data_IF_693983269016
#
_entry.id   IF_693983269016
#
_cell.length_a   1.000
_cell.length_b   1.000
_cell.length_c   1.000
_cell.angle_alpha   90.00
_cell.angle_beta   90.00
_cell.angle_gamma   90.00
#
_symmetry.space_group_name_H-M   'P 1'
#
loop_
_entity.id
_entity.type
_entity.pdbx_description
1 polymer ?
#
# COMPACT_ATOMS: atom_id res chain seq x y z
N UNK A 1 -6.25 15.51 -40.99
CA UNK A 1 -5.57 14.44 -40.09
C UNK A 1 -6.35 14.04 -38.95
N UNK A 2 -6.60 13.15 -39.27
CA UNK A 2 -8.07 12.41 -38.28
C UNK A 2 -7.38 11.09 -37.93
N UNK A 3 -7.40 10.66 -36.19
CA UNK A 3 -7.07 10.11 -35.46
C UNK A 3 -8.20 8.95 -35.77
N UNK A 4 -7.74 7.92 -36.09
CA UNK A 4 -8.61 6.54 -36.17
C UNK A 4 -8.23 5.67 -34.91
N UNK A 5 -9.48 5.40 -33.76
CA UNK A 5 -8.92 4.33 -32.41
C UNK A 5 -10.19 3.19 -33.09
N UNK A 6 -9.02 2.35 -32.39
CA UNK A 6 -10.03 0.82 -33.42
C UNK A 6 -10.34 0.40 -31.92
N UNK A 7 -11.20 0.68 -31.69
CA UNK A 7 -12.57 -0.28 -30.71
C UNK A 7 -12.44 -1.64 -31.20
N UNK A 8 -12.19 -2.75 -30.95
CA UNK A 8 -12.32 -3.81 -30.86
C UNK A 8 -13.64 -4.62 -29.88
N UNK A 9 -15.13 -4.54 -30.01
CA UNK A 9 -15.94 -5.30 -29.05
C UNK A 9 -15.77 -6.91 -29.51
N UNK A 10 -16.07 -8.13 -27.96
CA UNK A 10 -16.17 -9.43 -28.82
C UNK A 10 -16.73 -9.10 -27.71
N UNK A 11 -18.06 -9.66 -27.05
CA UNK A 11 -18.87 -10.45 -25.97
C UNK A 11 -19.43 -11.53 -26.44
N UNK A 12 -19.57 -12.94 -25.97
CA UNK A 12 -20.65 -13.63 -25.77
C UNK A 12 -20.52 -14.95 -25.29
N UNK A 13 -21.51 -15.25 -24.43
CA UNK A 13 -22.24 -16.64 -23.50
C UNK A 13 -20.99 -17.45 -22.68
N UNK A 14 -21.31 -17.71 -21.45
CA UNK A 14 -22.59 -17.98 -21.08
C UNK A 14 -22.81 -19.48 -20.34
N UNK A 15 -22.81 -19.11 -18.96
CA UNK A 15 -23.55 -20.00 -18.04
C UNK A 15 -23.26 -21.28 -17.44
N UNK A 16 -23.36 -21.70 -16.56
CA UNK A 16 -24.29 -22.57 -15.26
C UNK A 16 -23.61 -22.37 -14.04
N UNK A 17 -24.57 -22.03 -13.47
CA UNK A 17 -24.85 -22.28 -12.00
C UNK A 17 -24.56 -23.71 -11.47
N UNK A 18 -23.90 -24.20 -10.67
CA UNK A 18 -24.51 -25.42 -9.39
C UNK A 18 -23.67 -25.42 -8.29
N UNK A 19 -24.95 -24.52 -7.04
CA UNK A 19 -24.59 -24.80 -5.80
C UNK A 19 -25.54 -26.56 -5.54
N UNK A 20 -24.82 -26.94 -4.61
CA UNK A 20 -25.85 -27.75 -3.64
C UNK A 20 -25.37 -27.68 -2.28
N UNK A 21 -26.52 -27.03 -1.34
CA UNK A 21 -26.60 -27.63 0.05
C UNK A 21 -25.83 -27.73 1.13
N UNK A 22 -26.56 -27.53 2.24
CA UNK A 22 -25.88 -27.65 3.78
C UNK A 22 -25.79 -28.62 4.38
N UNK A 23 -24.81 -28.61 5.35
CA UNK A 23 -24.79 -29.59 6.08
C UNK A 23 -24.16 -29.08 7.21
N UNK A 24 -25.11 -28.90 8.55
CA UNK A 24 -25.49 -28.56 9.61
C UNK A 24 -24.73 -30.30 10.89
N UNK A 25 -23.46 -29.16 11.83
CA UNK A 25 -23.31 -30.14 12.37
C UNK A 25 -22.97 -29.06 13.88
N UNK A 26 -23.96 -29.71 14.68
CA UNK A 26 -23.76 -29.16 15.80
C UNK A 26 -22.79 -29.74 16.98
N UNK A 27 -22.07 -28.62 17.75
CA UNK A 27 -21.41 -29.71 18.68
C UNK A 27 -21.81 -28.36 20.42
N UNK A 28 -22.38 -28.49 20.91
CA UNK A 28 -22.45 -28.06 22.67
C UNK A 28 -21.41 -28.04 23.05
N UNK A 29 -20.93 -26.92 24.03
CA UNK A 29 -20.18 -26.73 25.34
C UNK A 29 -20.77 -25.50 26.02
N UNK A 30 -21.78 -25.94 27.11
CA UNK A 30 -22.10 -25.28 27.87
C UNK A 30 -20.89 -25.15 28.85
N UNK A 31 -21.01 -23.94 29.62
CA UNK A 31 -21.05 -23.41 30.98
C UNK A 31 -21.25 -22.19 31.38
N UNK A 32 -22.33 -22.14 32.09
CA UNK A 32 -22.75 -20.60 32.89
C UNK A 32 -22.16 -19.87 33.88
N UNK A 33 -22.84 -18.53 33.64
CA UNK A 33 -22.79 -17.40 34.63
C UNK A 33 -22.19 -18.04 35.69
N UNK A 34 -21.40 -16.43 36.02
CA UNK A 34 -22.18 -15.76 37.14
C UNK A 34 -21.24 -14.39 37.39
N UNK A 35 -22.06 -13.04 37.80
CA UNK A 35 -22.59 -11.94 38.38
C UNK A 35 -21.23 -11.71 39.66
N UNK A 36 -20.91 -10.39 39.81
CA UNK A 36 -20.11 -10.24 40.75
C UNK A 36 -19.95 -8.76 40.80
N UNK A 37 -20.84 -8.22 41.05
CA UNK A 37 -20.43 -6.55 41.87
C UNK A 37 -20.13 -6.61 43.35
N UNK A 38 -19.27 -5.36 43.58
CA UNK A 38 -19.21 -4.53 44.21
C UNK A 38 -17.68 -3.89 44.90
N UNK A 39 -17.57 -2.79 45.04
CA UNK A 39 -16.83 -2.19 45.41
C UNK A 39 -16.52 -1.67 47.17
N UNK A 40 -15.20 -1.68 47.52
CA UNK A 40 -14.95 -1.06 48.45
C UNK A 40 -13.86 0.08 48.60
N UNK A 41 -14.19 1.44 49.17
CA UNK A 41 -13.59 2.66 49.46
C UNK A 41 -12.39 2.04 49.87
N UNK A 42 -11.61 3.39 49.50
CA UNK A 42 -10.26 3.74 50.40
C UNK A 42 -10.50 5.78 50.22
N UNK A 43 -10.93 6.21 51.23
CA UNK A 43 -11.39 7.01 51.81
C UNK A 43 -9.45 7.54 52.39
N UNK A 44 -8.91 8.83 52.32
CA UNK A 44 -8.11 9.53 52.92
C UNK A 44 -7.65 10.97 52.52
N UNK A 45 -8.39 12.01 52.69
CA UNK A 45 -8.48 13.07 52.79
C UNK A 45 -7.66 14.64 52.18
N UNK A 46 -8.02 15.54 52.16
CA UNK A 46 -7.80 16.80 51.43
C UNK A 46 -7.68 17.44 52.32
N UNK A 47 -7.03 19.03 52.43
CA UNK A 47 -6.86 20.27 53.20
C UNK A 47 -5.24 20.12 53.28
N UNK A 48 -4.40 21.31 53.12
CA UNK A 48 -4.29 22.70 52.99
C UNK A 48 -3.98 23.63 52.26
N UNK A 49 -4.52 24.74 51.84
CA UNK A 49 -4.11 26.03 51.35
C UNK A 49 -2.87 26.25 52.15
N UNK A 50 -1.94 27.06 51.18
CA UNK A 50 -1.05 28.06 51.94
C UNK A 50 -0.58 28.82 50.51
N UNK A 51 -0.72 30.59 50.71
CA UNK A 51 -0.49 31.24 49.33
C UNK A 51 0.82 31.67 49.61
N UNK A 52 2.01 31.64 49.33
CA UNK A 52 3.11 32.84 49.25
C UNK A 52 3.74 33.29 47.79
N UNK A 53 3.27 33.99 47.32
CA UNK A 53 3.77 35.61 47.14
C UNK A 53 4.87 35.96 45.94
N UNK A 54 4.85 36.69 45.00
CA UNK A 54 5.69 37.45 44.24
C UNK A 54 6.95 37.76 44.71
N UNK A 55 7.86 37.27 43.72
CA UNK A 55 8.87 38.09 43.70
C UNK A 55 10.08 37.80 42.49
N UNK A 56 9.55 38.63 41.51
CA UNK A 56 10.43 38.64 39.85
C UNK A 56 11.63 39.54 40.47
N UNK A 57 12.89 38.63 39.48
CA UNK A 57 13.47 39.75 39.66
C UNK A 57 13.75 39.97 37.54
N UNK A 58 14.49 40.72 36.75
CA UNK A 58 14.15 41.11 35.62
C UNK A 58 15.46 40.33 34.78
N UNK A 59 14.72 40.36 33.27
CA UNK A 59 15.56 39.91 32.37
C UNK A 59 16.86 38.63 31.63
N UNK A 60 16.66 37.47 30.96
CA UNK A 60 17.18 38.21 29.96
C UNK A 60 16.20 37.61 28.58
N UNK A 61 16.34 38.09 27.36
CA UNK A 61 15.98 37.64 25.94
C UNK A 61 15.61 35.85 25.84
N UNK A 62 14.25 35.89 25.50
CA UNK A 62 13.93 34.20 25.52
C UNK A 62 14.67 34.18 24.00
N UNK A 63 16.00 32.97 23.78
CA UNK A 63 16.20 32.66 22.45
C UNK A 63 14.97 31.88 22.07
N UNK A 64 14.63 32.44 20.61
CA UNK A 64 14.09 31.56 19.45
C UNK A 64 13.54 29.92 19.70
N UNK A 65 13.07 29.53 20.39
CA UNK A 65 12.93 28.08 20.11
C UNK A 65 12.78 27.62 18.67
N UNK A 66 14.04 26.93 18.64
CA UNK A 66 14.04 26.28 17.04
C UNK A 66 13.01 25.52 16.31
N UNK A 67 12.53 26.22 15.10
CA UNK A 67 11.58 25.71 14.25
C UNK A 67 11.97 24.22 13.83
N UNK A 68 13.26 23.52 14.66
CA UNK A 68 13.47 22.44 14.25
C UNK A 68 13.14 21.06 13.70
N UNK A 69 11.56 20.97 14.34
CA UNK A 69 10.46 20.36 14.01
C UNK A 69 9.86 20.35 12.68
N UNK A 70 9.81 21.44 12.05
CA UNK A 70 8.91 21.73 11.09
C UNK A 70 9.27 21.33 9.91
N UNK A 71 8.90 20.09 8.42
CA UNK A 71 8.80 19.47 8.03
C UNK A 71 9.14 20.99 7.02
N UNK A 72 10.15 20.84 5.73
CA UNK A 72 10.41 21.55 4.93
C UNK A 72 10.75 21.30 3.74
N UNK A 73 10.43 21.83 2.54
CA UNK A 73 11.31 21.15 0.87
C UNK A 73 12.61 20.98 0.86
N UNK A 74 13.41 19.64 0.49
CA UNK A 74 14.91 19.65 0.74
C UNK A 74 15.36 19.49 1.82
N UNK A 75 14.30 19.01 3.13
CA UNK A 75 14.94 17.86 4.03
C UNK A 75 15.08 16.56 3.87
N UNK A 76 16.19 16.14 4.15
CA UNK A 76 16.40 14.54 3.83
C UNK A 76 16.71 13.81 4.90
N UNK A 77 16.49 12.13 4.90
CA UNK A 77 16.01 11.15 5.37
C UNK A 77 16.80 10.04 4.79
N UNK A 78 17.47 9.29 5.97
CA UNK A 78 18.03 7.90 5.62
C UNK A 78 17.03 6.47 4.83
N UNK A 79 15.60 6.44 5.77
CA UNK A 79 15.08 5.59 5.38
C UNK A 79 13.61 6.17 5.25
N UNK A 80 12.77 5.68 4.29
CA UNK A 80 11.37 6.17 4.20
C UNK A 80 10.61 5.51 5.86
N UNK A 81 10.86 4.88 6.38
CA UNK A 81 10.26 4.70 7.78
C UNK A 81 10.90 6.04 8.68
N UNK A 82 12.09 6.52 8.72
CA UNK A 82 12.50 7.81 9.08
C UNK A 82 11.52 9.25 8.72
N UNK A 83 11.23 8.95 7.31
CA UNK A 83 10.47 10.20 7.14
C UNK A 83 8.91 10.00 7.45
N UNK A 84 8.39 8.73 7.99
CA UNK A 84 6.95 8.41 8.28
C UNK A 84 7.08 8.83 10.17
N UNK A 85 8.45 8.53 10.92
CA UNK A 85 8.53 8.56 12.22
C UNK A 85 8.32 10.58 11.91
N UNK A 86 9.42 11.67 11.42
CA UNK A 86 9.48 12.60 11.76
C UNK A 86 8.07 13.10 11.43
N UNK A 87 7.45 12.95 10.07
CA UNK A 87 5.72 13.19 9.83
C UNK A 87 5.18 13.39 11.09
N UNK A 88 5.29 11.67 11.69
CA UNK A 88 4.31 11.60 12.40
C UNK A 88 3.71 12.45 13.77
N UNK A 89 5.24 12.65 13.79
CA UNK A 89 5.69 13.55 15.50
C UNK A 89 5.68 14.91 15.30
N UNK A 90 6.04 15.53 14.32
CA UNK A 90 5.06 16.49 13.53
C UNK A 90 3.27 17.14 14.08
N UNK A 91 2.95 15.54 13.04
CA UNK A 91 1.72 15.57 12.60
C UNK A 91 0.62 15.73 14.25
N UNK A 92 1.35 14.82 15.27
CA UNK A 92 0.63 14.87 16.75
C UNK A 92 1.05 15.84 17.73
N UNK A 93 2.14 16.64 17.36
CA UNK A 93 1.93 17.89 17.93
C UNK A 93 1.52 18.73 17.51
N UNK A 94 1.00 19.28 16.43
CA UNK A 94 0.19 20.27 15.85
C UNK A 94 -1.60 19.46 15.86
N UNK A 95 -1.38 18.13 16.22
CA UNK A 95 -2.70 17.88 16.51
C UNK A 95 -3.97 16.74 15.31
N UNK A 96 -3.03 16.44 14.51
CA UNK A 96 -3.38 15.76 13.31
C UNK A 96 -3.39 14.72 12.86
N UNK A 97 -3.61 13.10 12.49
CA UNK A 97 -3.49 12.09 12.35
C UNK A 97 -3.07 11.91 10.94
N UNK A 98 -1.39 11.33 10.68
CA UNK A 98 -1.37 11.14 9.14
C UNK A 98 -2.08 9.90 8.49
N UNK A 99 -1.61 9.87 7.22
CA UNK A 99 -2.12 8.22 6.54
C UNK A 99 -0.98 8.15 5.34
N UNK A 100 -0.48 6.96 5.29
CA UNK A 100 0.31 6.67 3.92
C UNK A 100 -0.95 6.42 2.68
N UNK A 101 -0.10 7.54 1.94
CA UNK A 101 -1.28 7.37 0.41
C UNK A 101 -0.60 6.71 -0.71
N UNK A 102 -0.21 7.81 -1.61
CA UNK A 102 0.45 7.01 -2.53
C UNK A 102 1.82 6.41 -2.69
N UNK A 103 2.34 5.30 -3.39
CA UNK A 103 3.83 4.76 -3.08
C UNK A 103 3.95 4.92 -4.86
N UNK A 104 5.02 5.68 -5.33
CA UNK A 104 5.64 5.51 -6.27
C UNK A 104 7.08 4.65 -6.54
N UNK A 105 7.17 3.89 -7.77
CA UNK A 105 7.98 3.05 -7.84
C UNK A 105 8.37 3.08 -9.26
N UNK A 106 9.69 2.82 -9.40
CA UNK A 106 10.51 2.53 -10.52
C UNK A 106 9.41 2.03 -11.61
N UNK A 107 9.95 2.21 -12.83
CA UNK A 107 9.56 1.29 -13.81
C UNK A 107 10.58 0.19 -14.52
N UNK A 108 11.59 0.56 -13.87
CA UNK A 108 12.66 -0.13 -14.34
C UNK A 108 13.16 -1.63 -13.42
N UNK A 109 13.44 -1.41 -12.50
CA UNK A 109 13.29 -2.18 -11.38
C UNK A 109 11.95 -2.47 -10.16
N UNK A 110 11.62 -1.88 -10.04
CA UNK A 110 10.20 -1.67 -9.27
C UNK A 110 10.73 -1.18 -7.62
N UNK A 111 11.27 -0.93 -7.69
CA UNK A 111 12.10 -0.47 -6.48
C UNK A 111 10.70 1.31 -5.87
N UNK A 112 10.83 1.32 -4.66
CA UNK A 112 10.25 2.76 -4.35
C UNK A 112 11.39 4.02 -4.69
N UNK A 113 10.26 4.76 -5.33
CA UNK A 113 11.21 6.04 -5.65
C UNK A 113 10.46 7.28 -4.66
N UNK A 114 9.16 7.31 -4.12
CA UNK A 114 8.69 8.24 -3.39
C UNK A 114 7.36 7.68 -2.84
N UNK A 115 7.45 8.63 -1.59
CA UNK A 115 6.02 8.46 -0.76
C UNK A 115 5.58 9.49 -0.86
N UNK A 116 4.19 9.37 -0.55
CA UNK A 116 3.11 10.73 0.08
C UNK A 116 2.48 10.13 1.42
N UNK A 117 2.59 10.79 2.52
CA UNK A 117 1.89 10.93 3.52
C UNK A 117 0.70 12.18 3.92
N UNK A 118 -0.32 12.33 4.28
CA UNK A 118 -1.41 12.84 4.42
C UNK A 118 -1.84 13.02 5.53
N UNK A 119 -3.06 14.05 5.82
CA UNK A 119 -3.62 14.07 6.79
C UNK A 119 -4.56 12.39 6.55
N UNK A 120 -5.15 11.97 7.47
CA UNK A 120 -6.16 11.35 7.67
C UNK A 120 -7.68 11.89 7.38
N UNK A 121 -7.86 13.11 7.45
CA UNK A 121 -8.62 13.60 6.90
C UNK A 121 -8.78 14.56 5.22
N UNK A 122 -7.93 13.32 4.55
CA UNK A 122 -7.56 14.26 3.02
C UNK A 122 -8.81 13.67 2.37
N UNK A 123 -8.98 14.69 0.99
CA UNK A 123 -9.77 13.89 0.09
C UNK A 123 -11.21 13.81 0.68
N UNK A 124 -12.10 13.36 -0.40
CA UNK A 124 -13.52 13.03 -0.33
C UNK A 124 -13.57 11.76 -0.44
N UNK A 125 -14.61 10.53 0.25
CA UNK A 125 -14.75 9.49 -0.18
C UNK A 125 -15.68 9.82 -1.17
N UNK A 126 -15.74 8.98 -2.54
CA UNK A 126 -16.40 8.57 -3.68
C UNK A 126 -17.78 8.15 -2.63
N UNK A 127 -19.12 8.36 -2.96
CA UNK A 127 -20.13 7.57 -2.54
C UNK A 127 -20.03 6.27 -3.38
N UNK A 128 -20.07 5.17 -2.31
CA UNK A 128 -20.11 3.87 -2.87
C UNK A 128 -21.32 3.25 -3.35
N UNK A 129 -21.63 2.95 -5.08
CA UNK A 129 -22.75 2.86 -5.37
C UNK A 129 -22.90 1.92 -5.27
N UNK A 130 -22.76 0.76 -3.97
CA UNK A 130 -23.06 -0.75 -3.73
C UNK A 130 -23.97 -0.87 -2.72
N UNK A 131 -25.47 -0.83 -2.99
CA UNK A 131 -26.55 -0.84 -2.61
C UNK A 131 -26.39 -1.70 -0.88
N UNK A 132 -26.64 -0.99 0.43
CA UNK A 132 -26.81 -1.75 1.52
C UNK A 132 -26.05 -2.87 1.92
N UNK A 133 -25.60 -3.27 2.77
CA UNK A 133 -25.00 -3.98 3.38
C UNK A 133 -23.37 -3.90 4.21
N UNK A 134 -23.30 -2.72 4.93
CA UNK A 134 -22.38 -2.42 5.53
C UNK A 134 -22.22 -1.38 6.34
N UNK A 135 -21.58 -1.43 7.97
CA UNK A 135 -21.75 -0.74 8.87
C UNK A 135 -20.84 0.59 8.12
N UNK A 136 -21.70 1.83 7.55
CA UNK A 136 -21.49 2.68 7.20
C UNK A 136 -20.38 3.53 8.10
N UNK A 137 -18.91 3.40 8.09
CA UNK A 137 -17.76 3.83 8.68
C UNK A 137 -18.07 5.87 8.74
N UNK A 138 -18.40 6.17 9.95
CA UNK A 138 -18.60 7.51 9.52
C UNK A 138 -17.54 8.34 8.88
N UNK A 139 -18.17 9.50 7.74
CA UNK A 139 -17.33 10.19 7.05
C UNK A 139 -16.40 10.89 7.74
N UNK A 140 -14.56 10.41 7.43
CA UNK A 140 -13.91 11.22 8.09
C UNK A 140 -13.24 12.24 7.70
N UNK A 141 -13.37 11.92 5.99
CA UNK A 141 -12.97 12.97 4.95
C UNK A 141 -13.33 14.11 4.77
N UNK A 142 -12.50 15.32 4.95
CA UNK A 142 -13.59 16.72 4.59
C UNK A 142 -12.80 17.57 3.57
N UNK A 143 -11.60 16.77 2.77
CA UNK A 143 -11.10 17.77 1.84
C UNK A 143 -9.73 18.15 1.88
N UNK A 144 -9.63 17.70 3.62
CA UNK A 144 -8.21 18.39 3.94
C UNK A 144 -6.41 18.04 2.40
N UNK A 145 -5.90 19.10 3.06
CA UNK A 145 -4.90 19.26 1.82
C UNK A 145 -3.91 19.14 2.28
N UNK A 146 -3.49 18.75 4.23
CA UNK A 146 -2.25 19.09 4.23
C UNK A 146 -1.62 17.87 4.16
N UNK A 147 -0.34 17.55 3.51
CA UNK A 147 0.71 16.23 2.85
C UNK A 147 1.85 17.00 2.83
N UNK A 148 2.83 15.89 2.78
CA UNK A 148 4.11 15.35 2.35
C UNK A 148 3.94 14.73 1.64
N UNK A 149 5.47 15.05 0.35
CA UNK A 149 5.66 14.16 -0.88
C UNK A 149 7.42 14.09 -0.44
N UNK A 150 7.56 12.84 -0.03
CA UNK A 150 9.33 12.49 -0.39
C UNK A 150 9.25 11.81 -1.82
N UNK A 151 10.77 12.25 -2.18
CA UNK A 151 11.44 10.80 -3.27
C UNK A 151 12.77 10.99 -3.15
N UNK A 152 13.27 9.26 -3.63
CA UNK A 152 14.23 8.85 -3.29
C UNK A 152 15.20 9.42 -4.41
N UNK A 153 16.05 10.66 -4.27
CA UNK A 153 17.42 10.97 -4.90
C UNK A 153 18.52 9.74 -5.08
N UNK A 154 19.44 9.53 -5.81
CA UNK A 154 20.40 9.45 -6.71
C UNK A 154 21.27 8.63 -5.39
N UNK A 155 21.61 9.28 -4.44
CA UNK A 155 22.73 9.00 -3.54
C UNK A 155 22.02 8.12 -2.52
N UNK A 156 20.92 7.69 -2.69
CA UNK A 156 20.08 6.85 -2.01
C UNK A 156 19.15 6.97 -0.70
N UNK A 157 19.21 8.58 -0.13
CA UNK A 157 18.58 9.41 0.48
C UNK A 157 16.90 9.81 0.02
N UNK A 158 16.02 10.14 1.09
CA UNK A 158 14.59 10.51 0.81
C UNK A 158 14.80 11.91 0.93
N UNK A 159 14.10 13.02 0.26
CA UNK A 159 14.25 14.14 0.36
C UNK A 159 12.60 14.67 0.02
N UNK A 160 12.35 15.69 0.99
CA UNK A 160 10.99 15.95 0.77
C UNK A 160 11.31 17.11 -0.28
N UNK A 161 10.28 16.82 -1.45
CA UNK A 161 9.95 17.59 -2.37
C UNK A 161 8.79 18.36 -2.57
N UNK A 162 7.78 18.37 -1.60
CA UNK A 162 6.73 19.30 -1.33
C UNK A 162 5.77 19.07 -0.18
N UNK A 163 5.54 19.97 0.41
CA UNK A 163 5.06 20.33 2.01
C UNK A 163 4.09 21.13 1.82
N UNK A 164 2.56 20.99 2.20
CA UNK A 164 1.14 21.44 2.72
C UNK A 164 1.07 21.49 3.65
N UNK A 165 1.63 22.52 4.45
CA UNK A 165 1.08 22.65 5.84
C UNK A 165 -0.97 22.63 6.24
N UNK A 166 -1.37 23.76 5.37
CA UNK A 166 -2.90 23.82 5.24
C UNK A 166 -3.97 22.96 5.56
N UNK A 167 -4.52 22.40 6.56
CA UNK A 167 -5.86 21.94 7.18
C UNK A 167 -6.87 23.36 6.90
N UNK A 168 -7.73 22.20 5.90
CA UNK A 168 -9.28 22.58 5.78
C UNK A 168 -10.33 22.24 7.08
N UNK A 169 -9.94 21.76 8.07
CA UNK A 169 -10.64 21.82 9.30
C UNK A 169 -9.59 21.61 10.75
N UNK A 170 -10.11 22.21 11.57
CA UNK A 170 -10.17 22.19 13.05
C UNK A 170 -8.49 21.24 13.29
N UNK A 171 -7.22 21.89 14.13
CA UNK A 171 -6.53 20.19 15.03
C UNK A 171 -7.06 20.98 15.93
N UNK A 172 -6.80 19.62 16.87
CA UNK A 172 -6.72 19.24 18.29
C UNK A 172 -5.27 18.79 18.68
N UNK A 173 -4.29 19.51 18.96
CA UNK A 173 -3.13 19.80 20.12
C UNK A 173 -3.63 19.39 21.54
N UNK A 174 -2.83 17.85 21.71
CA UNK A 174 -2.53 17.29 22.89
C UNK A 174 -3.59 16.23 23.19
N UNK A 175 -4.46 15.59 22.23
CA UNK A 175 -5.35 14.84 22.47
C UNK A 175 -4.91 13.69 21.90
N UNK A 176 -3.39 12.85 22.04
CA UNK A 176 -2.78 12.20 20.98
C UNK A 176 -4.29 10.50 21.25
N UNK A 177 -4.66 10.52 19.98
CA UNK A 177 -5.28 9.27 19.48
C UNK A 177 -4.11 8.20 19.13
N UNK A 178 -3.60 7.63 20.20
CA UNK A 178 -2.66 6.54 19.88
C UNK A 178 -3.26 5.24 19.36
N UNK A 179 -4.52 5.25 19.54
CA UNK A 179 -4.87 4.06 18.64
C UNK A 179 -5.37 4.06 17.37
N UNK A 180 -4.59 4.84 16.61
CA UNK A 180 -4.51 4.82 15.28
C UNK A 180 -3.31 5.01 14.82
N UNK A 181 -2.25 4.72 15.37
CA UNK A 181 -0.51 4.76 15.02
C UNK A 181 0.05 3.75 14.27
N UNK A 182 -0.13 2.74 14.95
CA UNK A 182 0.50 1.66 14.26
C UNK A 182 0.18 0.90 13.14
N UNK A 183 -1.00 0.96 12.28
CA UNK A 183 -1.80 0.41 11.38
C UNK A 183 -1.40 1.11 10.56
N UNK A 184 -0.79 2.35 10.15
CA UNK A 184 -0.89 2.81 9.47
C UNK A 184 0.78 2.57 7.88
N UNK A 185 1.45 2.22 8.75
CA UNK A 185 2.92 1.55 7.88
C UNK A 185 2.18 0.56 7.07
N UNK A 186 2.26 0.18 5.71
CA UNK A 186 2.11 -1.08 4.93
C UNK A 186 2.58 -1.75 5.57
N UNK A 187 2.33 -3.03 6.63
CA UNK A 187 2.93 -4.27 7.00
C UNK A 187 3.80 -4.59 5.88
N UNK A 188 4.91 -5.72 6.30
CA UNK A 188 5.94 -5.69 5.84
C UNK A 188 5.05 -7.01 5.17
N UNK A 189 4.12 -7.82 5.59
CA UNK A 189 3.07 -8.84 4.93
C UNK A 189 2.32 -8.30 3.96
N UNK A 190 1.72 -6.81 3.59
CA UNK A 190 1.07 -6.27 2.26
C UNK A 190 1.97 -5.89 1.35
N UNK A 191 3.34 -6.25 1.90
CA UNK A 191 4.46 -6.35 0.52
C UNK A 191 5.10 -7.30 0.15
N UNK A 192 4.47 -8.39 1.00
CA UNK A 192 4.88 -9.91 1.11
C UNK A 192 3.30 -10.49 -0.36
N UNK A 193 2.69 -9.89 -0.22
CA UNK A 193 1.34 -10.14 -0.96
C UNK A 193 1.06 -9.54 -2.05
N UNK A 194 1.92 -8.02 -2.39
CA UNK A 194 1.60 -8.01 -3.78
C UNK A 194 3.03 -8.27 -4.48
N UNK A 195 4.27 -8.48 -4.24
CA UNK A 195 5.26 -9.18 -4.53
C UNK A 195 5.40 -10.54 -5.31
N UNK A 196 4.45 -11.14 -3.60
CA UNK A 196 3.86 -12.45 -4.56
C UNK A 196 3.09 -12.71 -5.49
N UNK A 197 1.68 -11.74 -5.70
CA UNK A 197 1.50 -11.25 -6.64
C UNK A 197 1.50 -11.37 -7.96
N UNK A 198 2.90 -10.36 -8.10
CA UNK A 198 3.50 -9.76 -8.79
C UNK A 198 4.52 -10.79 -9.59
N UNK A 199 4.95 -11.87 -8.67
CA UNK A 199 5.51 -13.02 -8.90
C UNK A 199 5.16 -14.32 -9.72
N UNK A 200 3.64 -14.14 -9.11
CA UNK A 200 2.73 -15.29 -9.57
C UNK A 200 2.39 -15.09 -11.72
N UNK A 201 2.38 -13.66 -11.61
CA UNK A 201 2.16 -13.07 -12.94
C UNK A 201 3.05 -12.97 -13.77
N UNK A 202 4.37 -12.82 -13.04
CA UNK A 202 5.53 -13.19 -14.03
C UNK A 202 6.31 -14.82 -14.52
N UNK A 203 5.85 -15.27 -13.50
CA UNK A 203 5.65 -16.85 -13.58
C UNK A 203 4.86 -17.11 -14.79
N UNK A 204 3.36 -16.68 -14.44
CA UNK A 204 2.25 -17.07 -15.89
C UNK A 204 2.82 -16.65 -16.61
N UNK A 205 3.41 -15.43 -17.29
CA UNK A 205 4.13 -14.54 -18.41
C UNK A 205 5.57 -15.52 -19.10
N UNK A 206 6.33 -16.17 -18.52
CA UNK A 206 7.43 -16.95 -18.15
C UNK A 206 6.88 -18.42 -18.67
N UNK A 207 5.90 -19.13 -18.32
CA UNK A 207 5.57 -20.31 -18.32
C UNK A 207 5.03 -19.97 -20.17
N UNK A 208 4.07 -18.74 -20.82
CA UNK A 208 3.52 -19.20 -21.76
C UNK A 208 4.71 -18.79 -22.84
N UNK A 209 5.99 -17.95 -22.54
CA UNK A 209 6.92 -17.64 -23.94
C UNK A 209 7.88 -19.24 -23.93
N UNK A 210 7.66 -20.01 -22.54
CA UNK A 210 8.32 -21.21 -22.47
C UNK A 210 7.78 -22.15 -23.48
N UNK A 211 6.38 -22.34 -23.48
CA UNK A 211 5.41 -22.90 -24.43
C UNK A 211 5.70 -22.19 -25.78
N UNK A 212 5.51 -21.18 -25.88
CA UNK A 212 5.60 -20.68 -27.44
C UNK A 212 7.27 -20.54 -28.06
N UNK A 213 8.60 -21.13 -27.04
CA UNK A 213 9.41 -21.53 -27.44
C UNK A 213 9.55 -23.01 -27.80
N UNK A 214 8.69 -23.93 -27.10
CA UNK A 214 8.73 -25.32 -27.32
C UNK A 214 7.91 -25.49 -28.91
N UNK A 215 6.76 -25.13 -28.63
CA UNK A 215 6.42 -24.78 -29.85
C UNK A 215 7.24 -24.50 -31.70
N UNK A 216 8.22 -23.26 -31.10
CA UNK A 216 9.18 -23.27 -32.49
C UNK A 216 10.00 -24.27 -32.58
N UNK A 217 10.06 -24.99 -31.65
CA UNK A 217 11.50 -26.07 -31.62
C UNK A 217 10.62 -27.05 -32.35
N UNK A 218 9.45 -27.95 -32.16
CA UNK A 218 9.12 -29.16 -32.43
C UNK A 218 8.87 -28.95 -33.94
N UNK A 219 8.70 -27.06 -34.54
CA UNK A 219 8.18 -27.23 -35.52
C UNK A 219 9.61 -27.05 -36.47
N UNK A 220 10.35 -26.74 -36.31
CA UNK A 220 11.80 -26.58 -36.61
C UNK A 220 12.46 -28.27 -37.00
N UNK A 221 12.03 -29.05 -35.53
CA UNK A 221 12.47 -30.22 -35.49
C UNK A 221 11.61 -31.50 -36.82
N UNK A 222 10.45 -30.78 -36.67
CA UNK A 222 9.68 -31.76 -37.49
C UNK A 222 10.18 -31.21 -39.03
N UNK A 223 10.45 -29.96 -39.81
CA UNK A 223 10.90 -29.76 -40.56
C UNK A 223 12.13 -30.34 -41.26
N UNK A 224 13.00 -30.32 -40.12
CA UNK A 224 14.51 -30.96 -40.30
C UNK A 224 14.52 -32.56 -40.47
N UNK A 225 13.57 -32.90 -39.93
CA UNK A 225 13.12 -34.38 -40.64
C UNK A 225 12.62 -34.69 -41.49
N UNK A 226 11.83 -33.41 -41.68
CA UNK A 226 10.86 -34.34 -43.01
C UNK A 226 11.44 -33.72 -44.19
N UNK A 227 12.86 -32.59 -43.95
CA UNK A 227 13.85 -32.47 -45.02
C UNK A 227 14.94 -33.29 -45.26
N UNK A 228 14.96 -34.04 -44.19
CA UNK A 228 16.48 -35.10 -44.54
C UNK A 228 15.95 -36.45 -45.09
N UNK A 229 14.37 -36.67 -44.68
CA UNK A 229 14.23 -37.96 -45.65
C UNK A 229 13.98 -37.24 -47.11
N UNK A 230 13.69 -36.19 -47.58
CA UNK A 230 13.30 -36.13 -48.90
C UNK A 230 15.30 -35.89 -49.56
N UNK A 231 15.82 -35.18 -48.47
CA UNK A 231 17.43 -35.67 -49.15
C UNK A 231 17.72 -37.00 -49.52
N UNK A 232 17.48 -37.63 -48.56
CA UNK A 232 17.50 -39.10 -48.28
C UNK A 232 17.42 -40.05 -49.50
N UNK A 233 16.10 -39.64 -50.06
CA UNK A 233 15.10 -40.66 -50.65
C UNK A 233 15.91 -39.68 -52.25
N UNK A 234 16.27 -39.03 -52.57
CA UNK A 234 17.62 -38.14 -53.75
C UNK A 234 18.64 -39.13 -53.80
N UNK A 235 19.20 -39.15 -52.93
CA UNK A 235 20.55 -39.29 -52.50
C UNK A 235 20.12 -41.29 -53.08
N UNK A 236 19.65 -41.76 -52.38
CA UNK A 236 19.27 -43.27 -52.66
C UNK A 236 18.75 -43.59 -54.39
N UNK A 237 17.83 -42.80 -54.48
CA UNK A 237 17.46 -42.26 -56.20
C UNK A 237 19.09 -42.34 -57.17
N UNK A 238 19.69 -41.27 -56.65
CA UNK A 238 21.23 -41.02 -56.82
C UNK A 238 22.15 -42.26 -56.92
N UNK A 239 22.14 -43.36 -56.51
CA UNK A 239 22.79 -44.70 -56.49
C UNK A 239 22.40 -45.45 -57.14
N UNK A 240 21.17 -45.54 -57.19
CA UNK A 240 20.52 -46.70 -57.71
C UNK A 240 20.68 -45.88 -59.40
N UNK A 241 21.10 -44.95 -59.80
CA UNK A 241 21.43 -44.65 -61.20
C UNK A 241 22.57 -44.94 -61.51
N UNK A 242 23.64 -44.55 -60.27
CA UNK A 242 25.04 -44.73 -60.57
C UNK A 242 25.39 -46.25 -60.33
N UNK A 243 24.41 -47.10 -60.29
CA UNK A 243 25.06 -48.37 -59.93
C UNK A 243 24.53 -49.72 -61.00
N UNK A 244 24.03 -48.41 -62.01
CA UNK A 244 23.26 -49.50 -63.38
C UNK A 244 24.09 -49.30 -64.71
#
# INVERSE_FOLDING_TARGET
MQFVEFWVHGDVNGGIMLNPVQAEASSSMDNDNETGENPVEGIFQSGLSEKLDRTSPQRDDIPEIILADEPYVGLEFESEASVHAFYNAYATRVGFIIRMSKLSRSRCDGSAIGRTLVCNKEGFRMPDKREKIMRHRAETRVGCRAMILVRKVSSGKWVVTKFVKEHTHPLTPGKGRTDCIYDQYPNEHDKIRELTHQLAIEKKRSATYKRHLELIFEQIDEYNKSLSKKIQHIVDSVREIENK
#
